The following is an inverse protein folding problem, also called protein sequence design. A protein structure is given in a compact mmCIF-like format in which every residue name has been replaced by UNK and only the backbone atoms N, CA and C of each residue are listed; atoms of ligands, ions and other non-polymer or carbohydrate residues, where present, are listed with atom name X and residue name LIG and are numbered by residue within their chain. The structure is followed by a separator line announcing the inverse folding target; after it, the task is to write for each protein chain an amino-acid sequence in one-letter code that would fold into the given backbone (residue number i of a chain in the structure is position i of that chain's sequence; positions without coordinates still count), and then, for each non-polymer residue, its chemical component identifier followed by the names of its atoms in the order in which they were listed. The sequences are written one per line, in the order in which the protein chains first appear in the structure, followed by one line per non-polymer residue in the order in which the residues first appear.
data_IF_526318119498
#
_entry.id   IF_526318119498
#
_cell.length_a   1.000
_cell.length_b   1.000
_cell.length_c   1.000
_cell.angle_alpha   90.00
_cell.angle_beta   90.00
_cell.angle_gamma   90.00
#
_symmetry.space_group_name_H-M   'P 1'
#
loop_
_entity.id
_entity.type
_entity.pdbx_description
1 polymer ?
#
# COMPACT_ATOMS: atom_id res chain seq x y z
N UNK A 1 -7.31 10.18 5.10
CA UNK A 1 -7.18 8.79 4.39
C UNK A 1 -8.75 8.44 3.78
N UNK A 2 -8.56 7.92 3.04
CA UNK A 2 -10.17 7.40 2.28
C UNK A 2 -10.81 6.45 2.72
N UNK A 3 -12.33 6.38 3.16
CA UNK A 3 -13.09 5.22 3.76
C UNK A 3 -12.31 3.72 3.33
N UNK A 4 -12.05 3.54 2.05
CA UNK A 4 -11.75 2.31 1.34
C UNK A 4 -10.42 2.35 1.76
N UNK A 5 -9.12 3.10 1.84
CA UNK A 5 -8.25 3.05 2.38
C UNK A 5 -7.49 2.90 3.58
N UNK A 6 -8.51 3.26 4.34
CA UNK A 6 -8.88 2.76 5.88
C UNK A 6 -8.88 1.37 6.22
N UNK A 7 -10.23 1.01 5.40
CA UNK A 7 -10.77 -0.38 5.70
C UNK A 7 -9.95 -1.31 4.85
N UNK A 8 -8.73 -0.77 4.04
CA UNK A 8 -7.86 -1.58 3.45
C UNK A 8 -6.48 -1.94 4.52
N UNK A 9 -6.47 -0.74 5.23
CA UNK A 9 -5.25 -1.10 6.32
C UNK A 9 -5.48 -1.86 7.36
N UNK A 10 -6.60 -1.30 7.74
CA UNK A 10 -6.97 -2.04 8.97
C UNK A 10 -7.19 -4.01 8.13
N UNK A 11 -7.26 -3.84 7.21
CA UNK A 11 -7.37 -5.58 6.83
C UNK A 11 -6.20 -5.85 6.55
N UNK A 12 -5.45 -5.59 6.31
CA UNK A 12 -3.77 -5.98 6.47
C UNK A 12 -3.27 -6.08 7.79
N UNK A 13 -3.68 -5.03 8.89
CA UNK A 13 -2.75 -4.97 9.96
C UNK A 13 -3.14 -6.42 10.60
N UNK A 14 -4.26 -6.73 10.65
CA UNK A 14 -5.29 -7.95 11.24
C UNK A 14 -4.40 -9.47 10.34
N UNK A 15 -3.87 -9.43 9.48
CA UNK A 15 -3.12 -10.30 8.58
C UNK A 15 -1.84 -10.16 8.49
N UNK A 16 -1.32 -11.25 9.13
CA UNK A 16 0.76 -11.62 8.71
C UNK A 16 0.28 -11.43 7.00
N UNK A 17 -0.04 -12.68 6.34
CA UNK A 17 -0.05 -12.81 5.19
C UNK A 17 -0.44 -11.94 4.03
N UNK A 18 -1.75 -10.60 4.73
CA UNK A 18 -1.50 -9.77 4.07
C UNK A 18 -0.63 -8.60 4.04
N UNK A 19 0.05 -8.91 5.06
CA UNK A 19 1.27 -7.89 5.65
C UNK A 19 2.42 -8.40 4.23
N UNK A 20 2.64 -10.43 4.61
CA UNK A 20 3.09 -10.33 3.78
C UNK A 20 3.57 -9.94 2.50
N UNK A 21 2.09 -10.20 1.52
CA UNK A 21 2.00 -9.79 0.59
C UNK A 21 1.97 -8.91 -0.13
N UNK A 22 1.52 -7.49 0.84
CA UNK A 22 2.01 -6.24 0.77
C UNK A 22 3.48 -6.17 0.82
N UNK A 23 4.84 -6.77 1.65
CA UNK A 23 5.72 -6.31 1.50
C UNK A 23 6.63 -6.72 0.50
N UNK A 24 6.20 -7.98 -0.54
CA UNK A 24 6.77 -8.44 -1.84
C UNK A 24 6.17 -7.70 -3.06
N UNK A 25 5.26 -6.65 -2.56
CA UNK A 25 4.67 -6.02 -4.01
C UNK A 25 6.02 -4.90 -3.86
N UNK A 26 6.53 -5.48 -5.38
CA UNK A 26 7.49 -4.50 -6.72
C UNK A 26 6.29 -3.44 -7.37
N UNK A 27 5.15 -3.81 -7.39
CA UNK A 27 4.74 -2.15 -8.15
C UNK A 27 3.39 -1.79 -6.99
N UNK A 28 3.22 -0.55 -6.99
CA UNK A 28 1.30 -0.23 -6.75
C UNK A 28 0.16 -0.76 -7.21
N UNK A 29 0.18 -1.39 -8.03
CA UNK A 29 -0.93 -2.32 -8.88
C UNK A 29 -1.03 -3.42 -7.83
N UNK A 30 -0.04 -4.16 -7.97
CA UNK A 30 -0.05 -5.34 -7.10
C UNK A 30 -0.76 -5.25 -5.72
N UNK A 31 -0.31 -3.47 -4.94
CA UNK A 31 -1.31 -3.82 -3.77
C UNK A 31 -2.65 -3.27 -3.94
N UNK A 32 -2.68 -2.45 -5.07
CA UNK A 32 -4.68 -2.38 -5.55
C UNK A 32 -5.06 -3.57 -5.94
N UNK A 33 -4.49 -4.82 -6.43
CA UNK A 33 -4.92 -5.95 -6.63
C UNK A 33 -5.23 -6.66 -5.31
N UNK A 34 -4.60 -6.89 -4.36
CA UNK A 34 -4.36 -6.91 -3.00
C UNK A 34 -6.03 -6.37 -2.40
N UNK A 35 -5.78 -5.04 -2.96
CA UNK A 35 -7.26 -4.06 -2.00
C UNK A 35 -8.42 -4.41 -2.68
N UNK A 36 -8.37 -4.89 -3.76
CA UNK A 36 -9.76 -5.36 -4.78
C UNK A 36 -9.92 -6.52 -4.29
N UNK A 37 -9.18 -7.80 -3.96
CA UNK A 37 -9.00 -8.94 -3.78
C UNK A 37 -10.27 -9.27 -2.28
N UNK A 38 -9.55 -8.27 -1.03
CA UNK A 38 -10.18 -7.66 -0.13
C UNK A 38 -11.43 -7.20 -0.03
N UNK A 39 -11.85 -6.46 -1.24
CA UNK A 39 -13.49 -5.65 -0.65
C UNK A 39 -12.80 -4.74 -1.19
N UNK A 40 -11.69 -4.03 -1.28
CA UNK A 40 -11.53 -2.27 -1.17
C UNK A 40 -11.23 -1.69 -2.35
N UNK A 41 -12.32 -1.12 -2.44
CA UNK A 41 -11.48 0.31 -3.87
C UNK A 41 -10.28 0.80 -3.19
N UNK A 42 -9.53 0.48 -3.79
CA UNK A 42 -8.26 1.98 -3.56
C UNK A 42 -7.44 1.88 -5.05
N UNK A 43 -7.07 3.13 -5.09
CA UNK A 43 -6.17 3.27 -6.49
C UNK A 43 -4.90 3.74 -5.76
N UNK A 44 -4.17 3.41 -7.29
CA UNK A 44 -2.70 3.61 -7.07
C UNK A 44 -2.45 4.94 -6.89
N UNK A 45 -2.96 6.38 -6.99
CA UNK A 45 -3.32 7.59 -6.62
C UNK A 45 -3.58 7.79 -5.14
N UNK A 46 -4.77 6.80 -4.68
CA UNK A 46 -4.97 7.09 -3.33
C UNK A 46 -3.52 6.46 -2.17
N UNK A 47 -2.88 5.31 -2.58
CA UNK A 47 -1.65 5.03 -1.87
C UNK A 47 -0.24 6.15 -2.13
N UNK A 48 -0.54 6.60 -3.28
CA UNK A 48 0.68 7.45 -3.87
C UNK A 48 0.46 9.15 -2.67
N UNK A 49 -1.08 9.67 -2.59
CA UNK A 49 -1.38 10.31 -1.86
C UNK A 49 -1.31 10.06 -0.23
N UNK A 50 -1.18 8.91 0.35
CA UNK A 50 -1.34 8.95 1.66
C UNK A 50 0.05 7.97 1.86
N UNK A 51 1.10 8.01 1.10
CA UNK A 51 2.66 6.98 1.16
C UNK A 51 3.51 7.26 2.49
N UNK A 52 2.97 8.84 2.65
CA UNK A 52 3.96 9.09 4.17
C UNK A 52 3.12 9.09 4.99
N UNK A 53 2.38 8.86 5.18
CA UNK A 53 1.31 8.22 6.07
C UNK A 53 1.21 7.05 6.47
N UNK A 54 1.04 6.17 5.43
CA UNK A 54 1.47 4.88 5.37
C UNK A 54 2.89 4.76 5.91
N UNK A 55 3.07 4.46 7.28
CA UNK A 55 4.57 4.22 7.82
C UNK A 55 4.58 3.09 8.51
N UNK A 56 3.95 1.95 8.73
CA UNK A 56 3.72 0.14 8.36
C UNK A 56 4.84 -0.08 7.88
N UNK A 57 5.77 -1.20 8.95
CA UNK A 57 7.18 -1.65 8.14
C UNK A 57 7.50 -2.42 7.14
N UNK A 58 5.97 -3.38 7.12
CA UNK A 58 5.57 -3.96 6.07
C UNK A 58 5.09 -2.97 4.85
N UNK A 59 5.07 -2.08 4.54
CA UNK A 59 5.24 -0.93 2.95
C UNK A 59 6.09 -1.21 2.21
N UNK A 60 6.33 -1.58 1.36
CA UNK A 60 7.43 -1.52 0.43
C UNK A 60 8.52 -0.39 0.42
N UNK A 61 7.99 0.83 0.82
CA UNK A 61 8.36 2.02 0.58
C UNK A 61 8.83 2.33 2.09
N UNK A 62 8.57 1.46 2.99
CA UNK A 62 8.81 2.05 4.33
C UNK A 62 10.20 1.79 4.30
N UNK A 63 10.86 3.51 5.14
CA UNK A 63 12.37 3.95 5.61
C UNK A 63 13.06 4.10 3.96
N UNK A 64 12.35 4.02 2.90
CA UNK A 64 12.98 4.18 1.58
C UNK A 64 12.96 6.11 1.69
N UNK A 65 13.40 6.12 0.69
CA UNK A 65 13.88 7.60 0.65
C UNK A 65 12.81 8.24 -0.75
N UNK A 66 12.98 9.51 -1.16
CA UNK A 66 11.91 10.17 -1.98
C UNK A 66 12.21 9.51 -3.36
N UNK A 67 13.44 9.20 -3.87
CA UNK A 67 13.68 8.74 -5.40
C UNK A 67 13.38 6.98 -5.15
N UNK A 68 13.28 6.32 -4.24
CA UNK A 68 12.61 5.07 -3.99
C UNK A 68 11.18 5.38 -4.50
N UNK A 69 10.31 6.01 -3.78
CA UNK A 69 8.78 6.32 -3.75
C UNK A 69 8.46 6.65 -5.32
N UNK A 70 9.34 7.74 -5.88
CA UNK A 70 9.21 8.39 -7.48
C UNK A 70 9.22 6.84 -8.01
N UNK A 71 10.26 6.20 -8.16
CA UNK A 71 10.56 5.08 -8.75
C UNK A 71 9.13 3.90 -8.68
N UNK A 72 8.60 4.29 -7.43
CA UNK A 72 7.43 2.84 -7.65
C UNK A 72 6.23 3.52 -7.75
N UNK A 73 6.16 4.48 -7.72
CA UNK A 73 4.70 5.05 -8.26
C UNK A 73 4.60 5.97 -9.52
N UNK A 74 6.06 5.06 -10.31
CA UNK A 74 5.92 5.60 -11.79
C UNK A 74 6.40 6.99 -12.43
N UNK A 75 6.52 8.07 -11.36
CA UNK A 75 7.22 9.02 -11.54
C UNK A 75 6.26 10.44 -11.45
#
# INVERSE_FOLDING_TARGET
MTSALEAFVDAVERSPEHQQRVSEATTPEQITALAADLGCSVSTQDLRAFSRELCATWWPWSEKGHAWRRAFFGG
#
